data_IF_980388603551
#
_entry.id   IF_980388603551
#
_cell.length_a   1.000
_cell.length_b   1.000
_cell.length_c   1.000
_cell.angle_alpha   90.00
_cell.angle_beta   90.00
_cell.angle_gamma   90.00
#
_symmetry.space_group_name_H-M   'P 1'
#
loop_
_entity.id
_entity.type
_entity.pdbx_description
1 polymer ?
#
# COMPACT_ATOMS: atom_id res chain seq x y z
N UNK A 1 19.09 6.80 11.18
CA UNK A 1 18.27 8.14 11.79
C UNK A 1 17.47 8.74 11.15
N UNK A 2 16.52 9.15 10.17
CA UNK A 2 16.31 9.68 9.58
C UNK A 2 16.47 11.47 9.91
N UNK A 3 16.60 12.11 8.70
CA UNK A 3 17.16 12.95 8.64
C UNK A 3 15.64 13.94 7.87
N UNK A 4 14.73 14.93 8.48
CA UNK A 4 13.57 15.44 7.71
C UNK A 4 13.92 16.67 7.16
N UNK A 5 15.15 17.20 7.23
CA UNK A 5 15.98 18.45 6.82
C UNK A 5 16.39 18.08 5.32
N UNK A 6 17.01 16.83 5.33
CA UNK A 6 17.62 15.91 4.43
C UNK A 6 16.64 15.60 3.09
N UNK A 7 15.52 15.26 3.65
CA UNK A 7 14.40 14.64 2.82
C UNK A 7 13.76 15.51 2.08
N UNK A 8 13.06 16.79 2.99
CA UNK A 8 12.54 17.98 2.45
C UNK A 8 13.36 18.85 1.27
N UNK A 9 14.72 18.83 2.01
CA UNK A 9 15.71 19.22 0.30
C UNK A 9 15.48 18.29 -0.69
N UNK A 10 15.91 17.44 -0.42
CA UNK A 10 15.62 16.04 -1.89
C UNK A 10 14.10 16.39 -2.17
N UNK A 11 13.33 16.49 -1.61
CA UNK A 11 11.61 16.89 -2.30
C UNK A 11 11.39 17.72 -2.47
N UNK A 12 12.23 18.91 -2.75
CA UNK A 12 11.76 20.66 -3.04
C UNK A 12 11.29 20.07 -4.25
N UNK A 13 10.63 21.14 -4.60
CA UNK A 13 9.75 21.51 -5.59
C UNK A 13 8.92 20.42 -6.32
N UNK A 14 8.45 19.23 -5.36
CA UNK A 14 8.48 17.48 -6.04
C UNK A 14 7.25 17.07 -5.43
N UNK A 15 6.27 16.38 -5.81
CA UNK A 15 5.44 15.62 -5.85
C UNK A 15 5.73 14.08 -5.16
N UNK A 16 5.61 14.13 -4.34
CA UNK A 16 5.25 12.09 -3.59
C UNK A 16 3.88 11.74 -3.65
N UNK A 17 3.97 10.25 -3.88
CA UNK A 17 2.47 9.75 -3.76
C UNK A 17 2.44 8.73 -2.46
N UNK A 18 1.95 8.37 -1.96
CA UNK A 18 1.82 6.59 -1.39
C UNK A 18 -0.01 6.61 -2.11
N UNK A 19 0.57 5.05 -2.84
CA UNK A 19 -0.66 5.13 -3.83
C UNK A 19 -1.02 3.39 -3.44
N UNK A 20 -2.06 2.94 -2.03
CA UNK A 20 -2.61 1.50 -1.95
C UNK A 20 -3.44 1.55 -0.80
N UNK A 21 -3.43 0.63 -0.53
CA UNK A 21 -4.71 0.34 0.34
C UNK A 21 -4.09 1.07 1.89
N UNK A 22 -4.63 1.09 3.21
CA UNK A 22 -4.66 1.65 4.58
C UNK A 22 -3.48 1.82 4.75
N UNK A 23 -2.87 0.33 4.39
CA UNK A 23 -1.14 0.93 4.96
C UNK A 23 -0.36 1.77 4.29
N UNK A 24 -0.58 2.53 2.89
CA UNK A 24 0.18 3.10 2.20
C UNK A 24 -0.60 4.90 3.35
N UNK A 25 -1.82 4.70 3.83
CA UNK A 25 -1.67 5.96 4.21
C UNK A 25 -1.06 5.91 5.38
N UNK A 26 -1.09 4.51 6.15
CA UNK A 26 -0.21 4.84 7.80
C UNK A 26 1.09 5.04 7.61
N UNK A 27 1.95 4.34 6.52
CA UNK A 27 3.13 5.05 5.87
C UNK A 27 3.26 6.07 5.77
N UNK A 28 2.76 6.89 4.86
CA UNK A 28 2.20 8.58 4.31
C UNK A 28 2.05 9.66 6.12
N UNK A 29 1.17 8.87 6.75
CA UNK A 29 1.12 9.43 8.09
C UNK A 29 2.59 10.09 9.11
N UNK A 30 3.27 8.53 8.99
CA UNK A 30 4.34 8.15 9.75
C UNK A 30 5.51 9.21 8.87
N UNK A 31 5.36 9.12 7.45
CA UNK A 31 6.17 10.07 7.46
C UNK A 31 5.91 11.96 7.29
N UNK A 32 4.67 12.03 7.33
CA UNK A 32 4.03 13.47 7.76
C UNK A 32 4.53 13.83 9.08
N UNK A 33 4.33 13.26 10.08
CA UNK A 33 4.89 13.38 12.03
C UNK A 33 6.39 13.47 11.71
N UNK A 34 7.33 12.50 11.19
CA UNK A 34 8.57 12.53 10.90
C UNK A 34 9.17 14.27 10.21
N UNK A 35 8.60 14.62 9.39
CA UNK A 35 8.84 15.78 8.56
C UNK A 35 8.17 16.90 8.89
N UNK A 36 7.21 17.28 9.95
CA UNK A 36 6.42 17.87 10.67
C UNK A 36 7.38 18.52 11.77
N UNK A 37 8.55 17.74 12.27
CA UNK A 37 9.53 18.33 13.02
C UNK A 37 10.64 19.63 12.24
N UNK A 38 10.40 19.37 10.99
CA UNK A 38 11.18 20.54 10.57
C UNK A 38 10.40 21.49 9.74
N UNK A 39 9.40 21.36 9.07
CA UNK A 39 8.16 22.25 8.46
C UNK A 39 6.78 21.70 9.13
N UNK A 40 6.10 23.08 9.41
CA UNK A 40 4.68 22.82 9.86
C UNK A 40 4.23 22.52 8.13
N UNK A 41 3.49 21.43 8.17
CA UNK A 41 2.82 21.73 6.64
C UNK A 41 1.17 21.80 7.03
N UNK A 42 0.93 22.38 5.25
CA UNK A 42 -0.65 22.80 5.31
C UNK A 42 -1.73 21.55 5.04
N UNK A 43 -2.78 21.50 5.03
CA UNK A 43 -3.67 20.57 4.74
C UNK A 43 -4.20 20.91 3.76
N UNK A 44 -4.10 20.84 2.18
CA UNK A 44 -4.77 21.28 1.12
C UNK A 44 -5.98 20.55 0.55
N UNK A 45 -6.00 19.03 0.83
CA UNK A 45 -7.15 18.58 0.60
C UNK A 45 -7.49 17.70 1.66
N UNK A 46 -8.71 17.09 1.91
CA UNK A 46 -9.64 16.02 2.70
C UNK A 46 -10.61 16.05 1.63
N UNK A 47 -11.20 14.86 1.33
CA UNK A 47 -12.22 14.73 0.61
C UNK A 47 -13.48 15.14 1.72
N UNK A 48 -14.28 16.15 1.36
CA UNK A 48 -15.49 16.56 2.48
C UNK A 48 -16.81 15.25 2.35
N UNK A 49 -16.33 14.40 1.55
CA UNK A 49 -17.71 13.51 1.01
C UNK A 49 -16.75 12.04 1.60
N UNK A 50 -16.23 11.77 1.88
CA UNK A 50 -14.92 10.51 2.37
C UNK A 50 -14.99 10.51 3.98
N UNK A 51 -15.70 9.95 4.48
CA UNK A 51 -15.28 9.63 6.04
C UNK A 51 -14.04 8.90 6.71
N UNK A 52 -13.94 7.97 5.65
CA UNK A 52 -12.55 7.47 5.60
C UNK A 52 -11.26 8.00 5.77
N UNK A 53 -11.20 9.05 4.98
CA UNK A 53 -10.24 9.51 4.55
C UNK A 53 -9.09 9.10 3.73
N UNK A 54 -9.52 8.69 2.84
CA UNK A 54 -8.65 7.58 1.77
C UNK A 54 -8.09 9.00 0.62
N UNK A 55 -8.15 9.85 0.62
CA UNK A 55 -7.27 11.11 -0.22
C UNK A 55 -6.84 12.05 0.80
N UNK A 56 -5.57 12.45 1.36
CA UNK A 56 -4.86 13.05 1.84
C UNK A 56 -3.78 14.16 1.01
N UNK A 57 -3.79 15.32 0.73
CA UNK A 57 -2.79 16.15 0.87
C UNK A 57 -2.45 16.76 1.48
N UNK A 58 -1.15 16.95 1.68
CA UNK A 58 -0.02 18.30 2.67
C UNK A 58 0.65 18.52 2.03
N UNK A 59 0.92 19.87 2.21
CA UNK A 59 1.80 20.93 1.51
C UNK A 59 3.00 21.67 2.01
N UNK A 60 3.82 22.09 2.54
CA UNK A 60 5.48 22.33 2.61
C UNK A 60 5.48 23.34 1.75
N UNK A 61 4.83 24.58 2.59
CA UNK A 61 5.46 25.93 1.56
C UNK A 61 7.23 26.23 1.64
N UNK A 62 7.68 26.13 2.77
CA UNK A 62 9.12 26.02 2.52
C UNK A 62 9.94 25.65 1.85
N UNK A 63 9.69 24.10 1.39
CA UNK A 63 10.37 23.45 0.43
C UNK A 63 9.54 23.23 -0.88
N UNK A 64 8.42 23.87 -1.03
CA UNK A 64 7.24 23.71 -2.18
C UNK A 64 7.47 22.02 -2.52
N UNK A 65 7.28 21.29 -1.58
CA UNK A 65 6.65 20.37 -1.49
C UNK A 65 5.72 19.06 -1.16
N UNK A 66 4.98 18.35 -2.26
CA UNK A 66 3.97 17.86 -1.65
C UNK A 66 3.73 16.78 -1.50
N UNK A 67 3.50 15.86 -0.10
CA UNK A 67 2.70 14.62 -0.24
C UNK A 67 1.28 14.35 0.11
N UNK A 68 1.18 13.53 -0.75
CA UNK A 68 0.02 12.78 -0.86
C UNK A 68 -0.25 11.30 -0.72
N UNK A 69 -1.47 10.88 -0.57
CA UNK A 69 -2.11 9.77 -0.37
C UNK A 69 -3.25 9.51 -1.29
N UNK A 70 -3.66 8.26 -1.87
CA UNK A 70 -4.49 7.87 -2.46
C UNK A 70 -4.89 6.42 -1.97
N UNK A 71 -5.48 6.26 -0.97
CA UNK A 71 -6.05 4.59 -0.93
C UNK A 71 -6.50 4.26 -1.92
N UNK A 72 -6.39 2.63 -2.27
CA UNK A 72 -6.73 1.73 -3.56
C UNK A 72 -6.86 0.76 -3.00
N UNK A 73 -7.88 -0.30 -3.21
CA UNK A 73 -7.78 -1.69 -2.57
C UNK A 73 -7.25 -2.48 -3.76
N UNK A 74 -7.10 -2.54 -4.58
CA UNK A 74 -6.24 -3.34 -5.77
C UNK A 74 -5.51 -2.07 -6.67
N UNK A 75 -5.12 -1.45 -6.45
CA UNK A 75 -4.46 -0.93 -7.68
C UNK A 75 -4.92 -0.46 -8.97
N UNK A 76 -5.84 -0.94 -9.68
CA UNK A 76 -6.53 -1.19 -10.89
C UNK A 76 -7.89 -0.45 -10.49
N UNK A 77 -8.79 -0.48 -11.45
CA UNK A 77 -10.30 0.25 -11.89
C UNK A 77 -11.14 -0.96 -10.63
N UNK A 78 -11.50 -0.63 -9.35
CA UNK A 78 -12.15 -1.22 -8.61
C UNK A 78 -13.90 -0.79 -8.12
N UNK A 79 -14.44 -1.50 -8.21
CA UNK A 79 -16.07 -1.46 -7.83
C UNK A 79 -16.63 -2.13 -6.37
N UNK A 80 -17.11 -1.67 -5.72
CA UNK A 80 -18.14 -2.45 -4.60
C UNK A 80 -19.17 -2.74 -4.86
N UNK A 81 -19.69 -4.10 -4.87
CA UNK A 81 -21.08 -4.33 -5.05
C UNK A 81 -21.87 -3.90 -4.08
N UNK A 82 -22.81 -3.10 -4.24
CA UNK A 82 -23.75 -2.54 -3.41
C UNK A 82 -25.06 -3.67 -4.17
N UNK A 83 -25.76 -3.91 -2.59
CA UNK A 83 -27.28 -4.74 -2.94
C UNK A 83 -28.30 -3.42 -2.21
N UNK A 84 -28.86 -3.26 -2.30
CA UNK A 84 -30.10 -2.43 -1.73
C UNK A 84 -29.64 -1.19 -0.57
N UNK A 85 -28.68 -0.63 -1.35
CA UNK A 85 -28.03 0.44 -0.96
C UNK A 85 -26.63 0.25 0.17
N UNK A 86 -26.80 -1.41 0.19
CA UNK A 86 -25.71 -1.53 1.44
C UNK A 86 -24.40 -2.37 0.81
N UNK A 87 -23.17 -1.94 1.05
CA UNK A 87 -21.57 -2.49 0.54
C UNK A 87 -21.32 -3.71 1.21
N UNK A 88 -21.28 -4.90 0.72
CA UNK A 88 -21.16 -6.47 0.34
C UNK A 88 -20.10 -6.72 0.72
N UNK A 89 -18.84 -6.35 0.75
CA UNK A 89 -17.44 -6.42 0.74
C UNK A 89 -16.95 -7.58 -0.05
N UNK A 90 -17.87 -7.28 -1.26
CA UNK A 90 -17.06 -7.99 -2.41
C UNK A 90 -17.15 -7.10 -3.77
N UNK A 91 -15.77 -7.21 -4.25
CA UNK A 91 -15.42 -6.08 -5.17
C UNK A 91 -15.47 -6.81 -6.82
N UNK A 92 -15.42 -5.97 -7.60
CA UNK A 92 -15.23 -6.16 -9.24
C UNK A 92 -14.16 -5.56 -9.16
N UNK A 93 -12.80 -6.26 -9.99
CA UNK A 93 -11.77 -5.01 -10.22
C UNK A 93 -11.76 -5.19 -11.78
N UNK A 94 -10.67 -4.89 -12.44
CA UNK A 94 -10.73 -4.76 -13.94
C UNK A 94 -9.17 -4.43 -14.31
N UNK A 95 -8.25 -5.91 -14.74
CA UNK A 95 -6.83 -5.60 -15.00
C UNK A 95 -6.59 -4.58 -16.23
N UNK A 96 -7.39 -4.08 -17.10
CA UNK A 96 -6.68 -3.13 -18.10
C UNK A 96 -7.23 -1.42 -17.99
N UNK A 97 -7.88 -1.53 -16.94
CA UNK A 97 -7.28 0.51 -16.37
C UNK A 97 -6.53 0.46 -15.18
N UNK A 98 -6.23 1.45 -14.62
CA UNK A 98 -5.50 1.52 -13.30
C UNK A 98 -6.99 2.21 -12.53
N UNK A 99 -6.13 2.62 -11.21
CA UNK A 99 -7.57 3.09 -10.56
C UNK A 99 -7.80 4.48 -11.25
N UNK A 100 -8.57 5.40 -11.54
CA UNK A 100 -9.08 6.54 -12.18
C UNK A 100 -8.14 7.67 -11.30
N UNK A 101 -7.50 7.50 -10.10
CA UNK A 101 -7.55 8.52 -9.52
C UNK A 101 -5.84 8.91 -9.48
N UNK A 102 -5.22 7.69 -9.35
CA UNK A 102 -3.50 7.71 -9.51
C UNK A 102 -3.04 7.62 -10.50
N UNK A 103 -3.74 6.86 -11.40
CA UNK A 103 -3.43 6.52 -12.66
C UNK A 103 -3.55 8.18 -14.00
N UNK A 104 -4.42 9.16 -13.42
CA UNK A 104 -4.57 10.63 -13.81
C UNK A 104 -3.28 11.44 -13.28
N UNK A 105 -3.42 11.39 -12.11
CA UNK A 105 -2.02 11.91 -11.30
C UNK A 105 -0.35 11.89 -11.88
N UNK A 106 -0.50 10.08 -12.13
CA UNK A 106 1.07 9.67 -12.25
C UNK A 106 1.91 10.71 -12.73
N UNK A 107 1.76 11.38 -13.92
CA UNK A 107 2.56 12.37 -14.60
C UNK A 107 2.82 13.37 -13.92
N UNK A 108 2.37 13.91 -12.82
CA UNK A 108 2.54 15.04 -11.89
C UNK A 108 3.69 14.80 -10.80
N UNK A 109 4.05 13.45 -10.44
CA UNK A 109 4.67 12.87 -9.51
C UNK A 109 5.83 12.98 -9.99
N UNK A 110 7.18 13.20 -8.95
CA UNK A 110 7.90 12.58 -8.81
C UNK A 110 8.69 11.21 -8.44
N UNK A 111 8.26 11.01 -7.01
CA UNK A 111 7.98 9.89 -6.78
C UNK A 111 6.25 9.17 -6.46
N UNK A 112 6.43 8.08 -6.92
CA UNK A 112 5.47 7.14 -6.08
C UNK A 112 5.74 6.06 -5.36
N UNK A 113 5.21 5.90 -4.34
CA UNK A 113 5.51 4.95 -3.71
C UNK A 113 4.35 3.74 -3.21
N UNK A 114 4.43 2.53 -3.68
CA UNK A 114 2.87 1.94 -4.01
C UNK A 114 2.84 0.46 -3.18
N UNK A 115 1.83 0.07 -2.84
CA UNK A 115 1.78 -1.25 -2.12
C UNK A 115 0.74 -1.94 -2.33
N UNK A 116 0.44 -2.85 -1.93
CA UNK A 116 -0.87 -3.82 -2.65
C UNK A 116 -0.79 -5.45 -2.07
N UNK A 117 -1.77 -5.78 -1.66
CA UNK A 117 -1.62 -8.04 -1.02
C UNK A 117 -2.79 -7.36 -0.36
N UNK A 118 -3.21 -7.00 0.78
CA UNK A 118 -4.42 -7.17 2.09
C UNK A 118 -5.40 -7.22 1.27
N UNK A 119 -5.94 -6.81 0.10
CA UNK A 119 -7.67 -6.90 -0.03
C UNK A 119 -8.45 -7.92 -0.47
N UNK A 120 -6.89 -8.80 -0.94
CA UNK A 120 -7.69 -10.09 -1.64
C UNK A 120 -8.01 -11.27 -0.34
N UNK A 121 -8.17 -10.52 0.56
CA UNK A 121 -9.19 -11.84 1.89
C UNK A 121 -10.33 -11.80 1.43
N UNK A 122 -11.12 -10.56 0.66
CA UNK A 122 -12.30 -10.09 0.26
C UNK A 122 -13.00 -11.28 -1.09
N UNK A 123 -14.23 -11.29 -1.05
CA UNK A 123 -14.12 -12.03 -2.57
C UNK A 123 -14.38 -10.90 -3.27
N UNK A 124 -13.56 -10.94 -4.58
CA UNK A 124 -13.25 -10.54 -5.51
C UNK A 124 -13.49 -11.33 -6.92
N UNK A 125 -14.38 -10.33 -8.04
CA UNK A 125 -14.43 -11.02 -9.28
C UNK A 125 -13.56 -9.94 -10.35
N UNK A 126 -12.69 -10.89 -11.12
CA UNK A 126 -11.22 -10.21 -11.90
C UNK A 126 -11.80 -10.05 -13.18
N UNK A 127 -12.10 -8.86 -13.65
CA UNK A 127 -12.25 -9.19 -15.01
C UNK A 127 -11.32 -8.43 -15.92
N UNK A 128 -10.97 -9.37 -17.31
CA UNK A 128 -10.15 -8.34 -18.12
C UNK A 128 -11.10 -8.60 -19.95
N UNK A 129 -10.78 -7.64 -20.35
CA UNK A 129 -11.26 -7.36 -21.58
C UNK A 129 -12.75 -7.10 -21.60
N UNK A 130 -13.32 -6.80 -20.71
CA UNK A 130 -15.09 -6.70 -20.43
C UNK A 130 -15.51 -8.39 -20.03
N UNK A 131 -14.25 -9.25 -19.91
CA UNK A 131 -15.30 -10.79 -19.65
C UNK A 131 -13.88 -10.96 -18.15
N UNK A 132 -15.36 -11.75 -17.45
CA UNK A 132 -15.15 -12.26 -15.96
C UNK A 132 -13.95 -13.33 -16.34
N UNK A 133 -13.00 -13.44 -15.72
CA UNK A 133 -11.76 -14.34 -16.14
C UNK A 133 -12.02 -15.37 -15.07
N UNK A 134 -12.54 -15.61 -13.31
CA UNK A 134 -12.13 -15.96 -12.40
C UNK A 134 -12.77 -15.19 -11.67
N UNK A 135 -12.46 -15.55 -10.53
CA UNK A 135 -12.89 -14.31 -8.96
C UNK A 135 -12.27 -15.55 -7.70
N UNK A 136 -11.95 -15.18 -6.85
CA UNK A 136 -10.93 -14.99 -5.67
C UNK A 136 -12.25 -15.22 -4.25
N UNK A 137 -11.99 -16.43 -3.72
CA UNK A 137 -13.33 -16.11 -2.25
C UNK A 137 -14.60 -16.57 -2.90
N UNK A 138 -15.03 -17.07 -4.12
CA UNK A 138 -16.20 -17.80 -4.31
C UNK A 138 -16.73 -19.38 -4.61
N UNK A 139 -16.33 -19.48 -3.44
CA UNK A 139 -16.50 -21.36 -3.32
C UNK A 139 -18.15 -21.38 -3.57
N UNK A 140 -18.19 -22.57 -3.75
CA UNK A 140 -19.51 -22.71 -4.44
C UNK A 140 -20.36 -21.89 -5.66
N UNK A 141 -19.40 -21.52 -6.70
CA UNK A 141 -20.08 -20.41 -7.86
C UNK A 141 -19.71 -21.35 -8.66
N UNK A 142 -20.18 -21.14 -9.86
CA UNK A 142 -19.84 -21.96 -11.25
C UNK A 142 -18.64 -21.04 -12.07
N UNK A 143 -17.86 -20.78 -11.83
CA UNK A 143 -16.75 -19.35 -12.05
C UNK A 143 -15.88 -20.21 -11.34
N UNK A 144 -14.51 -19.83 -12.35
CA UNK A 144 -12.80 -20.18 -12.38
C UNK A 144 -12.25 -19.36 -10.98
N UNK A 145 -12.09 -20.12 -9.95
CA UNK A 145 -11.56 -19.93 -8.41
C UNK A 145 -10.06 -19.38 -9.20
N UNK A 146 -9.50 -18.48 -8.39
CA UNK A 146 -8.44 -17.16 -8.50
C UNK A 146 -7.87 -17.46 -7.06
N UNK A 147 -6.44 -18.23 -6.99
CA UNK A 147 -5.61 -17.92 -5.09
C UNK A 147 -5.61 -16.13 -5.35
N UNK A 148 -5.11 -15.83 -4.22
CA UNK A 148 -4.97 -14.65 -3.67
C UNK A 148 -3.62 -14.34 -4.36
N UNK A 149 -2.64 -15.10 -4.17
CA UNK A 149 -1.51 -14.99 -5.15
C UNK A 149 -1.50 -14.92 -6.50
N UNK A 150 -2.47 -15.48 -7.25
CA UNK A 150 -2.47 -15.30 -8.82
C UNK A 150 -3.14 -13.84 -9.05
N UNK A 151 -3.91 -13.40 -8.08
CA UNK A 151 -4.86 -12.11 -8.47
C UNK A 151 -4.20 -11.01 -7.83
N UNK A 152 -2.86 -11.22 -7.05
CA UNK A 152 -1.80 -10.48 -6.51
C UNK A 152 -0.80 -10.04 -7.53
N UNK A 153 -0.92 -11.22 -8.65
CA UNK A 153 -0.07 -11.50 -9.59
C UNK A 153 -0.34 -10.84 -11.01
N UNK A 154 -1.47 -10.54 -11.22
CA UNK A 154 -1.92 -9.90 -12.12
C UNK A 154 -2.45 -8.79 -11.90
N UNK A 155 -2.91 -8.34 -10.81
CA UNK A 155 -2.76 -6.49 -10.13
C UNK A 155 -1.45 -6.54 -10.43
N UNK A 156 -0.14 -6.81 -10.17
CA UNK A 156 0.98 -6.02 -9.63
C UNK A 156 1.35 -6.10 -11.13
N UNK A 157 1.26 -6.84 -12.32
CA UNK A 157 1.72 -7.00 -13.43
C UNK A 157 0.98 -5.82 -14.17
N UNK A 158 -0.51 -6.02 -14.13
CA UNK A 158 -1.20 -4.63 -15.04
C UNK A 158 -1.11 -3.24 -14.15
N UNK A 159 -0.35 -2.76 -12.83
CA UNK A 159 -0.06 -1.29 -11.97
C UNK A 159 1.06 -0.92 -12.74
N UNK A 160 2.48 -2.06 -12.72
CA UNK A 160 3.49 -1.92 -13.68
C UNK A 160 3.24 -1.66 -15.11
N UNK A 161 2.40 -1.92 -15.36
CA UNK A 161 1.93 -2.30 -17.01
C UNK A 161 1.94 -0.77 -17.33
N UNK A 162 1.13 -0.03 -16.13
CA UNK A 162 0.34 1.32 -16.62
C UNK A 162 1.58 2.42 -16.47
N UNK A 163 2.13 1.97 -15.36
CA UNK A 163 3.64 2.31 -15.10
C UNK A 163 4.29 2.83 -16.18
N UNK A 164 4.83 2.01 -16.77
CA UNK A 164 5.48 1.25 -17.97
C UNK A 164 5.40 2.10 -19.15
N UNK A 165 3.82 2.28 -18.97
CA UNK A 165 3.18 2.90 -20.53
C UNK A 165 2.88 4.03 -20.57
N UNK A 166 2.98 4.53 -19.00
CA UNK A 166 2.98 6.22 -19.04
C UNK A 166 3.80 7.19 -20.13
N UNK A 167 3.72 7.63 -20.98
CA UNK A 167 4.82 8.73 -21.66
C UNK A 167 5.74 10.16 -21.16
N UNK A 168 4.41 10.41 -20.29
CA UNK A 168 4.54 11.86 -19.21
C UNK A 168 5.59 11.42 -17.74
N UNK A 169 5.35 10.09 -18.10
CA UNK A 169 6.19 10.34 -16.56
C UNK A 169 7.94 9.29 -16.92
N UNK A 170 8.71 10.16 -17.33
CA UNK A 170 10.07 10.26 -17.70
C UNK A 170 10.64 9.82 -16.21
N UNK A 171 10.70 11.24 -15.67
CA UNK A 171 11.15 11.61 -14.43
C UNK A 171 10.64 10.70 -13.35
N UNK A 172 10.05 10.01 -13.42
CA UNK A 172 9.31 9.34 -11.81
C UNK A 172 9.66 8.10 -11.49
N UNK A 173 10.08 8.34 -10.58
CA UNK A 173 10.83 7.17 -9.56
C UNK A 173 9.39 6.43 -9.10
N UNK A 174 9.39 5.26 -9.29
CA UNK A 174 8.30 4.11 -8.55
C UNK A 174 9.04 2.94 -7.31
N UNK A 175 8.90 3.28 -6.17
CA UNK A 175 9.23 2.52 -4.78
C UNK A 175 7.93 1.69 -4.73
N UNK A 176 8.70 0.31 -4.85
CA UNK A 176 7.51 -0.97 -4.58
C UNK A 176 7.77 -1.36 -3.13
N UNK A 177 6.99 -0.67 -2.32
CA UNK A 177 7.35 -1.39 -0.79
C UNK A 177 6.64 -2.95 -0.62
N UNK A 178 7.18 -4.24 -0.61
CA UNK A 178 6.82 -5.15 0.07
C UNK A 178 5.97 -5.56 0.62
N UNK A 179 4.90 -6.26 1.21
CA UNK A 179 3.91 -6.94 1.51
C UNK A 179 4.27 -6.53 3.04
N UNK A 180 3.13 -6.28 3.88
CA UNK A 180 3.15 -5.75 5.27
C UNK A 180 2.19 -7.34 5.93
N UNK A 181 2.51 -8.10 6.79
CA UNK A 181 1.37 -8.87 7.37
C UNK A 181 0.60 -8.17 8.84
N UNK A 182 -0.64 -8.74 8.74
CA UNK A 182 -1.16 -8.30 9.87
C UNK A 182 -0.59 -9.47 11.46
N UNK A 183 -0.40 -9.41 12.74
CA UNK A 183 -0.43 -10.04 13.39
C UNK A 183 -1.51 -10.83 14.35
N UNK A 184 -2.66 -11.08 13.94
CA UNK A 184 -3.74 -11.98 14.40
C UNK A 184 -3.14 -13.33 15.12
N UNK A 185 -3.33 -13.40 15.90
CA UNK A 185 -3.66 -14.53 16.78
C UNK A 185 -4.78 -14.91 17.56
N UNK A 186 -4.94 -16.21 17.66
CA UNK A 186 -6.16 -17.21 17.78
C UNK A 186 -7.40 -16.43 17.48
N UNK A 187 -7.34 -15.92 16.23
CA UNK A 187 -8.45 -15.56 15.11
C UNK A 187 -8.10 -14.94 13.67
N UNK A 188 -9.07 -14.37 13.36
CA UNK A 188 -8.82 -12.95 12.50
C UNK A 188 -9.81 -11.57 12.43
N UNK A 189 -9.48 -10.79 11.94
CA UNK A 189 -9.83 -9.08 11.92
C UNK A 189 -11.95 -9.66 12.19
N UNK A 190 -12.26 -11.06 11.51
CA UNK A 190 -13.40 -10.74 11.43
C UNK A 190 -14.26 -12.11 13.06
N UNK A 191 -13.24 -12.66 13.21
CA UNK A 191 -13.24 -13.86 14.36
C UNK A 191 -13.22 -13.42 15.47
N UNK A 192 -12.79 -12.45 15.75
CA UNK A 192 -12.20 -11.31 17.05
C UNK A 192 -10.69 -11.85 17.68
N UNK A 193 -9.95 -12.20 16.72
CA UNK A 193 -8.51 -12.81 16.90
C UNK A 193 -7.92 -11.06 17.18
N UNK A 194 -6.65 -11.36 18.24
CA UNK A 194 -6.08 -9.84 18.68
C UNK A 194 -4.72 -10.20 18.71
N UNK A 195 -3.61 -9.59 18.78
CA UNK A 195 -2.50 -9.14 18.95
C UNK A 195 -2.17 -8.07 20.68
N UNK A 196 -1.40 -8.96 21.52
CA UNK A 196 -1.23 -8.23 22.82
C UNK A 196 0.47 -8.63 22.92
N UNK A 197 1.05 -8.88 21.90
CA UNK A 197 2.33 -9.11 22.40
C UNK A 197 2.89 -7.88 22.42
N UNK A 198 4.31 -7.65 23.60
CA UNK A 198 4.78 -6.31 23.72
C UNK A 198 6.19 -6.55 23.35
N UNK A 199 7.04 -7.38 22.79
CA UNK A 199 7.62 -7.73 22.23
C UNK A 199 8.13 -8.16 20.96
N UNK A 200 8.81 -7.97 20.32
CA UNK A 200 9.38 -8.35 18.77
C UNK A 200 9.47 -10.21 18.97
N UNK A 201 9.17 -11.06 17.74
CA UNK A 201 9.34 -12.07 17.58
C UNK A 201 11.17 -12.12 17.20
N UNK A 202 11.82 -13.18 17.49
CA UNK A 202 12.54 -13.59 17.09
C UNK A 202 13.09 -14.70 15.82
N UNK A 203 13.77 -14.89 15.46
CA UNK A 203 13.60 -15.37 13.40
C UNK A 203 13.38 -16.96 14.00
N UNK A 204 13.48 -17.14 14.65
CA UNK A 204 12.94 -19.23 14.80
C UNK A 204 11.85 -18.62 14.71
N UNK A 205 11.59 -17.85 15.20
CA UNK A 205 9.34 -18.00 15.71
C UNK A 205 8.85 -17.35 14.57
N UNK A 206 9.79 -17.34 13.29
CA UNK A 206 9.09 -16.63 12.09
C UNK A 206 8.73 -18.31 11.18
N UNK A 207 7.36 -18.34 10.98
CA UNK A 207 6.94 -19.40 9.95
C UNK A 207 7.19 -19.03 8.62
N UNK A 208 8.18 -20.42 8.06
CA UNK A 208 8.97 -19.85 6.31
C UNK A 208 7.54 -20.24 5.03
N UNK A 209 6.90 -21.08 5.93
CA UNK A 209 5.39 -21.17 4.76
C UNK A 209 4.45 -20.18 4.72
N UNK A 210 4.36 -19.19 5.76
CA UNK A 210 3.82 -18.31 5.69
C UNK A 210 3.08 -17.23 3.97
N UNK A 211 2.27 -16.78 4.12
CA UNK A 211 1.78 -16.46 2.92
C UNK A 211 2.64 -14.89 2.83
N UNK A 212 2.95 -14.25 3.57
CA UNK A 212 3.73 -13.12 3.24
C UNK A 212 4.81 -13.28 2.75
N UNK A 213 5.57 -14.20 2.61
CA UNK A 213 7.15 -14.68 2.08
C UNK A 213 6.31 -14.78 0.63
N UNK A 214 5.35 -15.27 0.34
CA UNK A 214 5.10 -15.80 -0.97
C UNK A 214 4.45 -14.79 -1.65
N UNK A 215 3.99 -13.42 -0.89
CA UNK A 215 3.30 -11.93 -1.76
C UNK A 215 4.42 -11.51 -1.81
N UNK A 216 5.43 -11.13 -0.72
CA UNK A 216 6.69 -10.44 -1.42
C UNK A 216 7.49 -11.28 -2.45
N UNK A 217 7.35 -12.04 -2.37
CA UNK A 217 8.35 -13.11 -3.74
C UNK A 217 7.69 -12.75 -4.82
N UNK A 218 5.99 -12.80 -5.11
CA UNK A 218 5.61 -12.62 -6.13
C UNK A 218 5.95 -11.03 -6.12
N UNK A 219 5.48 -10.23 -5.31
CA UNK A 219 5.91 -8.74 -6.05
C UNK A 219 7.15 -8.49 -6.51
N UNK A 220 8.22 -9.20 -5.96
CA UNK A 220 9.48 -8.87 -6.61
C UNK A 220 9.53 -9.34 -7.52
N UNK A 221 9.07 -10.55 -8.15
CA UNK A 221 9.16 -11.08 -9.71
C UNK A 221 8.38 -10.23 -10.36
N UNK A 222 7.57 -9.43 -10.49
CA UNK A 222 7.01 -9.08 -11.35
C UNK A 222 7.24 -7.65 -11.21
N UNK A 223 8.00 -7.01 -10.38
CA UNK A 223 8.71 -5.66 -10.50
C UNK A 223 10.13 -6.15 -11.08
N UNK A 224 11.11 -7.07 -11.20
CA UNK A 224 11.79 -7.23 -11.63
C UNK A 224 11.34 -7.63 -13.04
N UNK A 225 10.45 -8.19 -13.31
CA UNK A 225 9.68 -8.17 -14.88
C UNK A 225 9.72 -6.59 -15.50
N UNK A 226 9.05 -5.98 -14.70
CA UNK A 226 8.46 -4.95 -15.11
C UNK A 226 9.95 -4.21 -15.34
N UNK A 227 11.15 -3.90 -14.55
CA UNK A 227 12.07 -3.26 -14.80
C UNK A 227 12.83 -3.85 -16.32
N UNK A 228 12.45 -5.14 -16.50
CA UNK A 228 12.51 -5.70 -17.68
C UNK A 228 11.96 -5.78 -19.52
N UNK A 229 10.90 -5.13 -18.85
CA UNK A 229 9.88 -5.05 -19.91
C UNK A 229 9.66 -3.39 -20.65
N UNK A 230 10.25 -2.28 -19.44
CA UNK A 230 10.17 -1.62 -19.96
C UNK A 230 11.51 -0.52 -19.27
N UNK A 231 11.58 0.59 -19.40
CA UNK A 231 12.40 2.00 -19.09
C UNK A 231 12.44 3.00 -17.92
N UNK A 232 10.98 2.46 -17.08
CA UNK A 232 10.89 3.48 -15.78
C UNK A 232 11.86 3.03 -14.65
N UNK A 233 12.27 4.04 -14.14
CA UNK A 233 12.72 3.66 -12.35
C UNK A 233 11.99 3.41 -11.57
N UNK A 234 11.90 1.82 -11.31
CA UNK A 234 11.33 1.62 -10.47
C UNK A 234 12.44 0.58 -9.47
N UNK A 235 12.03 0.76 -8.22
CA UNK A 235 13.00 0.61 -6.39
C UNK A 235 12.34 -0.38 -6.01
N UNK A 236 12.83 -1.40 -4.91
CA UNK A 236 12.33 -2.01 -4.29
C UNK A 236 12.57 -1.10 -2.57
N UNK A 237 11.47 -1.30 -2.14
CA UNK A 237 11.84 -1.11 -0.47
C UNK A 237 10.86 -2.62 0.58
N UNK A 238 11.94 -3.07 0.55
CA UNK A 238 11.53 -4.49 1.27
C UNK A 238 11.79 -4.63 2.32
N UNK A 239 10.52 -4.49 2.83
CA UNK A 239 10.07 -4.52 4.84
C UNK A 239 9.44 -5.47 5.21
N UNK A 240 8.77 -6.60 4.40
CA UNK A 240 8.41 -8.07 4.80
C UNK A 240 9.37 -8.42 6.03
N UNK A 241 10.16 -8.86 5.64
CA UNK A 241 10.66 -9.86 7.10
C UNK A 241 10.96 -9.13 8.62
N UNK A 242 11.22 -7.35 8.13
CA UNK A 242 11.40 -6.92 9.18
C UNK A 242 9.76 -6.25 9.85
N UNK A 243 9.08 -6.44 9.23
CA UNK A 243 7.69 -6.76 9.78
C UNK A 243 6.94 -7.22 10.65
N UNK A 244 7.48 -8.44 9.71
CA UNK A 244 6.83 -10.05 10.26
C UNK A 244 7.38 -10.19 11.76
N UNK A 245 8.38 -9.33 12.29
CA UNK A 245 9.82 -9.99 13.23
C UNK A 245 8.64 -8.87 14.55
N UNK A 246 7.84 -7.72 14.22
CA UNK A 246 7.02 -7.11 15.28
C UNK A 246 5.54 -6.78 15.21
N UNK A 247 5.53 -8.09 16.01
CA UNK A 247 3.92 -8.55 16.26
C UNK A 247 3.55 -7.61 17.69
N UNK A 248 4.59 -6.93 18.41
CA UNK A 248 4.52 -6.31 19.41
C UNK A 248 4.40 -5.04 18.89
N UNK A 249 3.51 -3.98 17.93
CA UNK A 249 3.62 -3.05 17.45
C UNK A 249 2.37 -2.54 17.06
N UNK A 250 1.18 -3.18 16.65
CA UNK A 250 0.38 -2.87 16.32
C UNK A 250 -1.05 -2.09 17.25
N UNK A 251 -1.58 -1.94 17.35
CA UNK A 251 -2.84 -0.78 18.22
C UNK A 251 -3.64 -1.66 18.94
N UNK A 252 -3.46 -2.57 18.45
CA UNK A 252 -4.58 -4.06 18.94
C UNK A 252 -5.62 -3.38 19.53
N UNK A 253 -5.80 -3.26 20.83
CA UNK A 253 -7.71 -2.70 21.32
C UNK A 253 -7.50 -1.39 21.55
N UNK A 254 -6.39 -0.52 21.34
CA UNK A 254 -6.21 0.71 21.47
C UNK A 254 -6.54 1.35 20.49
N UNK A 255 -6.95 0.52 19.49
CA UNK A 255 -7.44 1.41 18.30
C UNK A 255 -8.97 1.79 18.48
N UNK A 256 -9.70 3.08 17.86
CA UNK A 256 -10.76 4.05 17.94
C UNK A 256 -11.79 2.72 18.32
N UNK A 257 -11.93 1.35 17.36
CA UNK A 257 -13.08 0.92 17.24
C UNK A 257 -13.21 0.03 18.67
N UNK A 258 -13.29 0.11 19.79
CA UNK A 258 -12.95 -0.83 21.24
C UNK A 258 -13.72 -1.99 20.97
N UNK A 259 -14.32 -2.38 20.10
CA UNK A 259 -15.25 -3.73 20.00
C UNK A 259 -14.05 -5.11 19.00
N UNK A 260 -12.78 -4.11 18.67
CA UNK A 260 -12.24 -5.02 17.51
C UNK A 260 -10.57 -4.77 18.04
N UNK A 261 -9.86 -5.86 17.87
CA UNK A 261 -8.46 -5.85 17.61
C UNK A 261 -7.67 -5.47 16.33
N UNK A 262 -7.10 -4.07 16.36
CA UNK A 262 -6.38 -3.75 14.88
C UNK A 262 -4.84 -4.45 14.88
N UNK A 263 -4.87 -5.79 14.11
CA UNK A 263 -3.70 -6.09 13.99
C UNK A 263 -3.25 -6.19 13.07
N UNK A 264 -3.45 -4.93 12.05
CA UNK A 264 -2.92 -4.42 10.25
C UNK A 264 -2.22 -3.88 10.46
N UNK A 265 -2.62 -2.45 10.87
CA UNK A 265 -2.01 -0.90 10.95
C UNK A 265 -0.88 -0.88 12.17
N UNK A 266 -0.05 -0.02 11.78
CA UNK A 266 1.06 0.17 13.14
C UNK A 266 0.99 1.26 14.06
N UNK A 267 1.44 1.42 15.23
CA UNK A 267 1.14 2.35 16.23
C UNK A 267 2.15 3.29 15.44
N UNK A 268 2.10 4.93 15.93
CA UNK A 268 2.68 6.38 15.18
C UNK A 268 3.27 7.04 16.59
N UNK A 269 4.34 6.62 17.16
CA UNK A 269 6.06 6.43 16.21
C UNK A 269 5.59 4.77 16.60
N UNK A 270 6.19 4.12 15.44
CA UNK A 270 6.65 2.92 15.27
C UNK A 270 7.46 2.00 14.53
N UNK A 271 7.55 1.29 14.33
CA UNK A 271 8.50 0.56 13.57
C UNK A 271 8.35 0.93 11.91
N UNK A 272 6.95 1.32 11.53
CA UNK A 272 6.62 1.88 9.93
C UNK A 272 7.79 2.97 10.04
N UNK A 273 8.19 3.95 10.86
CA UNK A 273 9.54 4.74 11.06
C UNK A 273 10.45 4.63 9.99
N UNK A 274 10.52 3.34 10.40
CA UNK A 274 11.98 2.83 9.36
C UNK A 274 11.91 2.85 7.95
N UNK A 275 10.65 2.87 7.72
CA UNK A 275 10.16 3.11 6.06
C UNK A 275 10.32 4.16 5.62
N UNK A 276 10.50 5.37 6.41
CA UNK A 276 10.66 6.69 5.78
C UNK A 276 12.32 6.87 5.70
N UNK A 277 13.01 6.16 6.67
CA UNK A 277 14.26 5.86 6.20
C UNK A 277 15.32 5.02 5.49
N UNK A 278 14.00 3.92 4.68
CA UNK A 278 14.64 2.88 3.50
C UNK A 278 14.51 4.06 2.07
N UNK A 279 13.44 4.81 2.67
CA UNK A 279 12.66 5.94 0.89
C UNK A 279 13.87 6.22 1.09
N UNK A 280 13.82 7.30 2.34
CA UNK A 280 14.95 8.43 2.03
C UNK A 280 16.74 8.12 1.63
N UNK A 281 16.88 6.95 1.58
CA UNK A 281 17.88 6.35 0.84
C UNK A 281 17.86 5.75 -0.41
N UNK A 282 16.53 4.98 -0.80
CA UNK A 282 16.12 5.21 -1.94
C UNK A 282 15.82 6.29 -3.03
N UNK A 283 15.74 7.35 -2.11
CA UNK A 283 15.53 8.85 -3.14
C UNK A 283 16.98 9.64 -2.94
N UNK A 284 17.53 9.11 -1.93
CA UNK A 284 19.73 9.57 -2.21
C UNK A 284 19.95 9.18 -3.47
N UNK A 285 20.16 7.54 -3.19
CA UNK A 285 20.41 6.79 -4.61
C UNK A 285 20.03 7.39 -6.10
N UNK A 286 19.25 7.95 -6.18
CA UNK A 286 17.89 7.78 -7.26
C UNK A 286 17.89 9.76 -7.59
N UNK A 287 18.45 10.65 -7.18
CA UNK A 287 18.77 12.28 -7.16
C UNK A 287 19.07 12.24 -8.49
#
# INVERSE_FOLDING_TARGET
>A
MFDPELFLSIARGKKLMFIGDSLARNMMESLLCLLSQAETPINTYKDPKDPKDKHRTWYFPAHDFTLMVIWTEFLVETNEIIINGTATDTYNINLDKPNPVWGKKLKELKYAVINHGNWFTRKTYIYRKKKLIGCVHCYGEKIPGISMSSAIRMVMKSAFRFINKCKECEDLLTVMRTYSMSHFEHGSWLTGGYCNRTEPLRESELNMENKAWEFRRIQMEEMERARREGKRRIELMDVTKAMMLRADAHPGRHWYAKSASDCLHWCLPGPIDMWSEVLLEIMKKNR
#
